data_IF_066216112520
#
_entry.id   IF_066216112520
#
_cell.length_a   1.000
_cell.length_b   1.000
_cell.length_c   1.000
_cell.angle_alpha   90.00
_cell.angle_beta   90.00
_cell.angle_gamma   90.00
#
_symmetry.space_group_name_H-M   'P 1'
#
loop_
_entity.id
_entity.type
_entity.pdbx_description
1 polymer ?
#
# COMPACT_ATOMS: atom_id res chain seq x y z
N UNK A 1 15.58 10.72 -13.46
CA UNK A 1 15.02 10.28 -11.94
C UNK A 1 13.62 10.30 -12.37
N UNK A 2 13.12 8.89 -13.32
CA UNK A 2 11.63 9.17 -13.50
C UNK A 2 11.03 8.48 -12.28
N UNK A 3 9.85 9.06 -12.00
CA UNK A 3 8.82 9.84 -11.03
C UNK A 3 7.75 8.24 -11.70
N UNK A 4 8.27 7.01 -11.07
CA UNK A 4 7.18 6.03 -11.78
C UNK A 4 6.00 6.36 -11.33
N UNK A 5 5.02 6.46 -11.64
CA UNK A 5 3.02 6.46 -11.46
C UNK A 5 3.06 5.27 -11.83
N UNK A 6 2.06 4.84 -10.85
CA UNK A 6 1.41 4.08 -11.02
C UNK A 6 0.26 4.16 -12.32
N UNK A 7 0.17 2.67 -12.78
CA UNK A 7 -1.32 3.20 -13.91
C UNK A 7 -2.87 2.96 -13.15
N UNK A 8 -3.42 3.48 -14.03
CA UNK A 8 -4.56 3.22 -14.02
C UNK A 8 -5.13 1.61 -13.10
N UNK A 9 -4.68 0.59 -13.79
CA UNK A 9 -4.74 -0.37 -13.96
C UNK A 9 -4.10 -0.88 -12.60
N UNK A 10 -3.25 -0.59 -12.35
CA UNK A 10 -2.33 -0.82 -11.25
C UNK A 10 -3.13 -0.09 -9.60
N UNK A 11 -3.67 1.22 -9.84
CA UNK A 11 -4.41 1.84 -8.70
C UNK A 11 -5.77 1.07 -9.00
N UNK A 12 -6.26 0.87 -9.58
CA UNK A 12 -7.56 -0.11 -9.62
C UNK A 12 -7.64 -1.59 -8.83
N UNK A 13 -6.51 -2.46 -9.05
CA UNK A 13 -6.26 -3.32 -8.67
C UNK A 13 -5.58 -2.94 -6.69
N UNK A 14 -5.06 -1.90 -6.76
CA UNK A 14 -4.64 -1.67 -5.54
C UNK A 14 -5.68 -0.79 -4.69
N UNK A 15 -6.93 -0.30 -5.20
CA UNK A 15 -7.95 -0.05 -4.62
C UNK A 15 -8.90 -1.26 -4.48
N UNK A 16 -8.78 -2.49 -4.85
CA UNK A 16 -9.59 -3.57 -4.61
C UNK A 16 -8.86 -4.36 -3.41
N UNK A 17 -7.85 -3.82 -2.63
CA UNK A 17 -7.29 -4.84 -1.49
C UNK A 17 -7.97 -3.77 -0.10
N UNK A 18 -8.15 -4.61 0.57
CA UNK A 18 -8.93 -4.38 1.86
C UNK A 18 -7.49 -3.92 2.78
N UNK A 19 -6.41 -3.73 2.49
CA UNK A 19 -5.11 -3.34 3.42
C UNK A 19 -5.12 -2.04 2.83
N UNK A 20 -5.34 -1.82 1.91
CA UNK A 20 -4.87 -0.02 1.16
C UNK A 20 -6.92 0.52 1.75
N UNK A 21 -6.10 1.65 2.26
CA UNK A 21 -6.93 2.67 2.71
C UNK A 21 -7.14 3.63 1.66
N UNK A 22 -6.28 4.48 1.01
CA UNK A 22 -6.37 5.29 -0.31
C UNK A 22 -5.26 4.86 -1.40
N UNK A 23 -4.83 4.89 -2.32
CA UNK A 23 -4.02 4.92 -3.71
C UNK A 23 -4.33 5.98 -4.50
N UNK A 24 -3.45 6.41 -4.41
CA UNK A 24 -2.79 7.81 -6.16
C UNK A 24 -1.97 7.44 -6.75
N UNK A 25 -1.85 7.82 -8.20
CA UNK A 25 -1.01 7.94 -9.18
C UNK A 25 0.87 7.48 -8.39
N UNK A 26 1.05 8.37 -7.23
CA UNK A 26 2.07 8.72 -6.45
C UNK A 26 2.18 8.01 -5.59
N UNK A 27 1.38 7.68 -4.38
CA UNK A 27 1.29 6.86 -3.35
C UNK A 27 0.14 6.15 -2.48
N UNK A 28 0.37 5.55 -2.41
CA UNK A 28 -0.33 4.42 -1.61
C UNK A 28 -0.39 4.48 0.26
N UNK A 29 -1.59 4.60 0.32
CA UNK A 29 -1.83 4.40 2.02
C UNK A 29 -2.03 2.99 2.34
N UNK A 30 -1.55 2.82 3.14
CA UNK A 30 -2.31 1.73 3.87
C UNK A 30 -3.45 1.99 4.91
N UNK A 31 -3.63 0.59 5.08
CA UNK A 31 -4.71 0.93 6.41
C UNK A 31 -4.21 0.59 8.09
N UNK A 32 -4.40 1.27 8.82
CA UNK A 32 -3.45 1.35 10.17
C UNK A 32 -3.48 0.03 10.73
N UNK A 33 -4.62 -1.32 10.73
CA UNK A 33 -4.53 -2.40 10.93
C UNK A 33 -3.93 -2.93 10.08
N UNK A 34 -3.63 -2.84 8.82
CA UNK A 34 -2.28 -3.61 8.06
C UNK A 34 -0.65 -3.05 8.61
N UNK A 35 -0.40 -1.37 9.25
CA UNK A 35 0.62 -1.42 9.57
C UNK A 35 1.02 -1.79 11.41
N UNK A 36 -0.14 -2.05 11.79
CA UNK A 36 0.00 -2.64 12.70
C UNK A 36 0.75 -3.78 12.56
N UNK A 37 0.06 -4.85 12.09
CA UNK A 37 0.74 -6.07 11.40
C UNK A 37 1.80 -6.00 11.43
N UNK A 38 2.27 -5.63 10.03
CA UNK A 38 3.53 -4.93 9.28
C UNK A 38 4.56 -4.66 10.43
N UNK A 39 4.01 -3.57 11.35
CA UNK A 39 5.02 -3.41 12.36
C UNK A 39 5.48 -4.49 13.23
N UNK A 40 4.51 -5.14 13.70
CA UNK A 40 4.41 -6.46 14.44
C UNK A 40 5.76 -7.91 14.05
N UNK A 41 4.52 -7.96 12.66
CA UNK A 41 5.51 -8.68 11.94
C UNK A 41 7.32 -8.41 11.48
N UNK A 42 7.58 -7.21 11.26
CA UNK A 42 9.13 -6.83 10.87
C UNK A 42 9.75 -6.82 12.49
N UNK A 43 9.13 -6.54 13.66
CA UNK A 43 10.15 -6.46 14.57
C UNK A 43 10.22 -8.11 14.97
N UNK A 44 9.14 -9.39 15.08
CA UNK A 44 9.44 -10.60 14.91
C UNK A 44 10.33 -11.32 14.25
N UNK A 45 11.30 -9.83 13.22
CA UNK A 45 12.07 -10.90 12.41
C UNK A 45 11.48 -12.30 11.35
N UNK A 46 10.00 -11.72 10.89
CA UNK A 46 9.49 -12.54 9.65
C UNK A 46 9.13 -11.46 8.36
#
# INVERSE_FOLDING_TARGET
MSKKLFSDIEIQKLKQNSNVRNVSPRAITYSDAFKHIFVERYLAGE
#
